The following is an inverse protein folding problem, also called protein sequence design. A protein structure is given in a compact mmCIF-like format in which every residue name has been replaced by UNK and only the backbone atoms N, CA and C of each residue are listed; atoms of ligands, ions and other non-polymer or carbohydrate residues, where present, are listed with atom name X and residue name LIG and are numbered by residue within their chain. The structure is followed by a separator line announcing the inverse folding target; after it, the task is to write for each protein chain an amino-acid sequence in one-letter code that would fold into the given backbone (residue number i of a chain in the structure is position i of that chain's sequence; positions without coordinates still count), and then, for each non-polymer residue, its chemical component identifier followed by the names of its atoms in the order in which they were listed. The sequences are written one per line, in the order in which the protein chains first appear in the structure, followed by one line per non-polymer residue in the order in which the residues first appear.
data_IF_051950008828
#
_entry.id   IF_051950008828
#
_cell.length_a   1.000
_cell.length_b   1.000
_cell.length_c   1.000
_cell.angle_alpha   90.00
_cell.angle_beta   90.00
_cell.angle_gamma   90.00
#
_symmetry.space_group_name_H-M   'P 1'
#
loop_
_entity.id
_entity.type
_entity.pdbx_description
1 polymer ?
#
# COMPACT_ATOMS: atom_id res chain seq x y z
N UNK A 1 -0.44 0.01 -15.99
CA UNK A 1 0.58 -1.19 -15.34
C UNK A 1 2.04 -0.61 -15.58
N UNK A 2 2.82 -1.38 -15.04
CA UNK A 2 4.42 -1.44 -14.86
C UNK A 2 4.58 -2.55 -15.20
N UNK A 3 5.85 -2.56 -16.09
CA UNK A 3 7.51 -3.75 -16.03
C UNK A 3 7.70 -3.11 -14.46
N UNK A 4 8.21 -4.23 -13.68
CA UNK A 4 9.46 -4.11 -12.94
C UNK A 4 10.64 -4.65 -13.64
N UNK A 5 11.88 -3.76 -13.68
CA UNK A 5 13.14 -4.42 -13.82
C UNK A 5 14.44 -4.48 -12.62
N UNK A 6 14.74 -5.21 -12.89
CA UNK A 6 16.30 -5.43 -12.12
C UNK A 6 17.36 -5.30 -11.86
N UNK A 7 18.57 -5.03 -11.98
CA UNK A 7 19.50 -5.06 -11.90
C UNK A 7 20.22 -5.90 -13.11
N UNK A 8 19.60 -7.20 -12.25
CA UNK A 8 20.89 -8.36 -13.15
C UNK A 8 19.27 -8.57 -14.30
N UNK A 9 18.93 -7.71 -15.01
CA UNK A 9 18.16 -7.82 -16.30
C UNK A 9 16.71 -8.73 -15.95
N UNK A 10 16.41 -9.28 -14.91
CA UNK A 10 14.74 -9.66 -14.49
C UNK A 10 14.10 -8.63 -15.15
N UNK A 11 12.84 -9.55 -15.08
CA UNK A 11 11.93 -8.50 -15.43
C UNK A 11 10.49 -9.31 -14.92
N UNK A 12 9.29 -8.57 -14.09
CA UNK A 12 8.32 -8.81 -13.92
C UNK A 12 7.11 -7.68 -14.81
N UNK A 13 6.48 -8.14 -15.41
CA UNK A 13 5.38 -7.56 -16.42
C UNK A 13 4.28 -8.16 -15.49
N UNK A 14 3.25 -6.64 -15.36
CA UNK A 14 2.10 -6.80 -14.21
C UNK A 14 1.10 -6.19 -15.41
N UNK A 15 -0.09 -6.57 -14.97
CA UNK A 15 -1.50 -6.58 -16.10
C UNK A 15 -1.83 -7.65 -17.04
N UNK A 16 -2.76 -7.72 -17.46
CA UNK A 16 -3.31 -8.74 -18.46
C UNK A 16 -3.45 -8.38 -19.64
N UNK A 17 -3.17 -7.04 -19.96
CA UNK A 17 -3.46 -6.06 -20.88
C UNK A 17 -5.38 -5.72 -21.35
N UNK A 18 -5.67 -5.65 -20.22
CA UNK A 18 -7.56 -5.71 -20.61
C UNK A 18 -7.38 -4.36 -20.11
N UNK A 19 -8.84 -3.34 -20.33
CA UNK A 19 -9.13 -2.07 -19.44
C UNK A 19 -10.68 -2.62 -18.97
N UNK A 20 -10.87 -1.78 -17.81
CA UNK A 20 -12.27 -1.66 -17.16
C UNK A 20 -12.41 -0.15 -16.69
N UNK A 21 -13.53 0.20 -16.20
CA UNK A 21 -13.52 1.36 -15.73
C UNK A 21 -14.74 0.50 -14.35
N UNK A 22 -13.95 1.49 -13.30
CA UNK A 22 -14.23 1.16 -11.94
C UNK A 22 -15.21 2.33 -11.27
N UNK A 23 -16.09 1.74 -10.30
CA UNK A 23 -16.20 3.13 -9.34
C UNK A 23 -15.38 3.34 -8.11
N UNK A 24 -15.73 4.53 -7.97
CA UNK A 24 -14.48 5.02 -6.75
C UNK A 24 -14.31 3.88 -5.62
N UNK A 25 -15.48 3.24 -5.13
CA UNK A 25 -15.75 2.43 -3.82
C UNK A 25 -14.50 0.98 -4.63
N UNK A 26 -14.91 0.83 -5.67
CA UNK A 26 -14.38 -0.25 -6.29
C UNK A 26 -12.89 -0.05 -6.38
N UNK A 27 -12.88 0.75 -6.80
CA UNK A 27 -11.09 1.29 -7.24
C UNK A 27 -10.13 1.21 -6.17
N UNK A 28 -10.92 2.05 -4.98
CA UNK A 28 -10.38 2.63 -3.38
C UNK A 28 -9.94 0.70 -2.98
N UNK A 29 -11.12 -0.24 -2.98
CA UNK A 29 -11.32 -1.54 -2.11
C UNK A 29 -9.80 -2.07 -3.21
N UNK A 30 -9.86 -2.29 -4.20
CA UNK A 30 -8.57 -2.92 -4.93
C UNK A 30 -7.58 -2.22 -4.65
N UNK A 31 -7.01 -1.55 -4.62
CA UNK A 31 -6.05 -0.25 -3.94
C UNK A 31 -5.52 -1.03 -2.46
N UNK A 32 -6.62 -0.68 -1.90
CA UNK A 32 -6.43 -0.89 -0.66
C UNK A 32 -5.83 -2.68 -0.74
N UNK A 33 -6.46 -3.66 -0.98
CA UNK A 33 -5.94 -5.10 -1.22
C UNK A 33 -4.69 -4.99 -2.08
N UNK A 34 -4.33 -3.75 -2.78
CA UNK A 34 -2.77 -3.78 -3.76
C UNK A 34 -3.02 -5.17 -4.82
N UNK A 35 -4.26 -4.90 -5.22
CA UNK A 35 -4.89 -5.79 -6.41
C UNK A 35 -4.44 -4.88 -7.50
N UNK A 36 -3.48 -5.21 -8.84
CA UNK A 36 -3.42 -4.95 -9.47
C UNK A 36 -3.42 -2.96 -9.72
N UNK A 37 -4.24 -2.12 -8.90
CA UNK A 37 -4.23 -0.97 -8.46
C UNK A 37 -3.60 -0.60 -6.84
N UNK A 38 -2.48 0.32 -7.25
CA UNK A 38 -1.96 0.39 -6.35
C UNK A 38 -1.80 2.25 -5.94
N UNK A 39 -0.92 2.54 -4.57
CA UNK A 39 -0.97 4.36 -4.58
C UNK A 39 0.17 4.72 -5.13
N UNK A 40 0.83 4.46 -6.21
CA UNK A 40 2.36 4.69 -6.65
C UNK A 40 1.90 5.64 -7.46
N UNK A 41 2.58 6.99 -7.49
CA UNK A 41 1.92 8.10 -7.93
C UNK A 41 2.51 8.09 -9.85
N UNK A 42 3.18 7.15 -10.16
CA UNK A 42 3.29 7.34 -11.61
C UNK A 42 2.62 5.88 -12.13
N UNK A 43 2.67 5.69 -13.27
CA UNK A 43 1.40 5.14 -14.07
C UNK A 43 0.46 5.58 -14.33
N UNK A 44 -0.35 7.17 -14.41
CA UNK A 44 -1.42 7.80 -13.44
C UNK A 44 -1.31 8.39 -14.30
N UNK A 45 -2.77 8.81 -14.92
CA UNK A 45 -2.85 10.18 -15.61
C UNK A 45 -4.17 11.26 -14.70
N UNK A 46 -3.88 12.17 -14.31
CA UNK A 46 -4.37 13.42 -13.45
C UNK A 46 -4.98 14.43 -14.28
N UNK A 47 -6.15 14.82 -13.75
CA UNK A 47 -6.69 16.54 -13.79
C UNK A 47 -5.49 17.23 -13.45
N UNK A 48 -4.94 18.50 -13.87
CA UNK A 48 -3.76 19.06 -13.41
C UNK A 48 -5.07 19.74 -12.28
N UNK A 49 -6.16 20.20 -12.05
CA UNK A 49 -6.51 20.97 -10.99
C UNK A 49 -6.41 19.84 -9.72
N UNK A 50 -6.76 18.27 -9.75
CA UNK A 50 -6.73 17.68 -8.68
C UNK A 50 -5.48 17.77 -8.22
N UNK A 51 -4.26 18.00 -8.68
CA UNK A 51 -2.75 17.55 -8.49
C UNK A 51 -2.65 18.75 -7.67
N UNK A 52 -3.18 20.17 -7.83
CA UNK A 52 -3.38 21.41 -7.29
C UNK A 52 -3.98 21.59 -6.13
N UNK A 53 -5.05 20.25 -6.00
CA UNK A 53 -6.09 20.70 -4.92
C UNK A 53 -5.25 19.63 -3.47
N UNK A 54 -4.41 18.42 -4.02
CA UNK A 54 -3.81 17.38 -3.18
C UNK A 54 -2.20 17.53 -3.64
N UNK A 55 -1.86 18.17 -3.13
CA UNK A 55 -0.40 18.09 -3.30
C UNK A 55 0.32 16.94 -2.72
N UNK A 56 1.30 16.52 -3.34
CA UNK A 56 2.05 15.40 -2.22
C UNK A 56 2.82 15.65 -1.20
N UNK A 57 3.00 15.73 -0.28
CA UNK A 57 3.58 15.91 1.06
C UNK A 57 4.94 15.91 0.50
N UNK A 58 5.74 17.30 0.42
CA UNK A 58 7.42 17.58 0.56
C UNK A 58 8.07 16.73 1.56
N UNK A 59 9.28 15.93 1.40
CA UNK A 59 10.20 15.61 2.29
C UNK A 59 9.46 14.66 2.72
N UNK A 60 8.35 13.82 3.07
CA UNK A 60 7.74 12.88 3.45
C UNK A 60 8.07 11.30 2.40
N UNK A 61 8.73 10.03 3.25
CA UNK A 61 8.17 8.76 2.44
C UNK A 61 6.71 8.65 3.01
N UNK A 62 6.52 7.63 1.30
CA UNK A 62 5.73 7.03 0.92
C UNK A 62 3.77 8.18 1.20
N UNK A 63 4.81 9.12 0.65
CA UNK A 63 3.58 10.02 0.40
C UNK A 63 2.59 10.16 -1.01
N UNK A 64 3.07 9.24 -1.53
CA UNK A 64 1.46 8.48 -2.74
C UNK A 64 0.83 7.76 -1.74
N UNK A 65 0.93 6.69 -0.51
CA UNK A 65 0.20 6.67 0.05
C UNK A 65 -1.30 7.58 1.14
N UNK A 66 -0.65 8.56 1.30
CA UNK A 66 -1.60 9.95 2.15
C UNK A 66 -2.00 10.39 0.54
N UNK A 67 -1.82 10.26 -0.58
CA UNK A 67 -2.13 11.19 -1.53
C UNK A 67 -3.07 10.57 -2.54
N UNK A 68 -2.50 9.50 -3.42
CA UNK A 68 -3.55 8.57 -4.10
C UNK A 68 -4.54 8.74 -4.22
N UNK A 69 -5.19 8.08 -3.18
CA UNK A 69 -6.54 8.03 -2.68
C UNK A 69 -7.62 8.95 -3.00
N UNK A 70 -7.19 10.09 -2.78
CA UNK A 70 -7.64 11.07 -2.59
C UNK A 70 -8.07 11.81 -3.94
N UNK A 71 -7.30 11.55 -5.42
CA UNK A 71 -7.51 11.91 -6.57
C UNK A 71 -8.73 10.47 -6.68
N UNK A 72 -8.86 9.43 -6.46
CA UNK A 72 -10.03 8.40 -6.77
C UNK A 72 -11.12 8.90 -5.89
N UNK A 73 -11.51 9.46 -5.04
CA UNK A 73 -12.82 9.75 -4.31
C UNK A 73 -12.95 11.02 -4.88
N UNK A 74 -12.05 12.33 -5.82
CA UNK A 74 -12.85 13.16 -6.52
C UNK A 74 -13.22 12.50 -8.03
N UNK A 75 -13.25 11.23 -7.95
CA UNK A 75 -13.94 10.76 -9.28
C UNK A 75 -15.16 10.00 -9.08
N UNK A 76 -16.32 9.90 -9.89
CA UNK A 76 -17.17 8.82 -9.78
C UNK A 76 -16.66 7.75 -10.59
N UNK A 77 -16.22 7.75 -11.22
CA UNK A 77 -15.59 6.85 -12.41
C UNK A 77 -14.37 6.77 -12.64
N UNK A 78 -13.43 5.92 -12.72
CA UNK A 78 -12.15 5.77 -12.89
C UNK A 78 -11.85 4.79 -13.54
N UNK A 79 -10.96 4.95 -15.03
CA UNK A 79 -11.18 4.37 -16.22
C UNK A 79 -9.23 3.23 -15.74
N UNK A 80 -8.90 2.56 -15.71
CA UNK A 80 -8.33 1.61 -16.00
C UNK A 80 -7.35 0.51 -17.08
N UNK A 81 -6.26 0.87 -17.69
CA UNK A 81 -5.67 0.12 -18.46
C UNK A 81 -4.19 -0.65 -17.93
N UNK A 82 -4.53 -1.63 -17.87
CA UNK A 82 -3.97 -3.20 -17.63
C UNK A 82 -2.34 -3.34 -18.41
N UNK A 83 -2.46 -2.55 -19.56
CA UNK A 83 -1.44 -3.05 -20.66
C UNK A 83 0.13 -2.24 -19.61
N UNK A 84 0.97 -3.03 -19.47
CA UNK A 84 2.28 -2.24 -19.17
C UNK A 84 2.95 -1.59 -20.08
N UNK A 85 2.93 -0.25 -19.44
CA UNK A 85 3.26 1.13 -19.96
C UNK A 85 4.38 1.72 -19.54
N UNK A 86 5.03 1.61 -18.24
CA UNK A 86 5.84 2.09 -17.10
C UNK A 86 6.85 0.99 -17.17
N UNK A 87 7.97 1.16 -16.85
CA UNK A 87 9.48 0.81 -16.77
C UNK A 87 9.64 1.17 -15.07
N UNK A 88 9.28 0.65 -14.26
CA UNK A 88 10.05 0.96 -12.74
C UNK A 88 11.24 -0.12 -12.53
N UNK A 89 12.58 1.02 -12.45
CA UNK A 89 13.62 0.05 -12.14
C UNK A 89 13.80 -0.40 -10.88
N UNK A 90 14.12 -0.87 -10.34
CA UNK A 90 14.46 -1.62 -9.15
C UNK A 90 16.21 -1.48 -9.26
N UNK A 91 16.54 -0.43 -8.43
CA UNK A 91 18.25 -0.47 -7.98
C UNK A 91 18.58 -0.84 -6.69
N UNK A 92 19.72 -1.32 -6.56
CA UNK A 92 20.61 -1.60 -4.99
C UNK A 92 19.94 -0.26 -3.91
N UNK A 93 20.81 1.14 -4.89
CA UNK A 93 20.52 2.25 -4.22
C UNK A 93 18.89 2.60 -3.95
N UNK A 94 17.86 2.21 -4.76
CA UNK A 94 16.85 2.28 -4.28
C UNK A 94 16.31 2.49 -2.73
N UNK A 95 15.54 3.68 -2.79
CA UNK A 95 14.89 4.14 -1.24
C UNK A 95 14.45 2.58 -0.60
N UNK A 96 13.42 1.90 -1.66
CA UNK A 96 13.43 0.37 -0.91
C UNK A 96 14.11 -0.41 -0.27
N UNK A 97 15.15 -0.82 -0.74
CA UNK A 97 16.67 -1.69 -0.14
C UNK A 97 17.73 -0.75 0.56
N UNK A 98 17.54 0.29 1.06
CA UNK A 98 17.80 1.04 1.92
C UNK A 98 17.74 0.54 3.53
N UNK A 99 19.06 0.34 4.41
CA UNK A 99 18.96 0.06 5.66
C UNK A 99 17.90 0.84 6.29
N UNK A 100 17.44 0.09 7.91
CA UNK A 100 15.99 0.98 8.27
C UNK A 100 16.54 2.69 8.87
N UNK A 101 15.85 3.22 8.63
CA UNK A 101 16.03 4.39 9.73
C UNK A 101 14.18 5.21 9.92
N UNK A 102 14.59 5.54 10.86
CA UNK A 102 13.42 6.60 11.49
C UNK A 102 11.90 6.97 10.35
N UNK A 103 12.53 7.39 9.62
CA UNK A 103 11.90 8.02 8.27
C UNK A 103 10.55 6.73 7.88
N UNK A 104 11.31 5.93 7.52
CA UNK A 104 10.75 4.71 6.89
C UNK A 104 8.95 4.14 7.77
N UNK A 105 9.24 4.55 9.60
CA UNK A 105 8.01 4.77 10.24
C UNK A 105 7.00 5.66 9.85
N UNK A 106 6.92 6.42 8.55
CA UNK A 106 6.38 7.44 8.18
C UNK A 106 4.94 6.52 7.03
N UNK A 107 5.49 5.07 6.97
CA UNK A 107 4.55 4.12 6.57
C UNK A 107 3.48 4.36 6.89
N UNK A 108 3.79 4.08 8.32
CA UNK A 108 2.40 3.72 9.57
C UNK A 108 1.35 5.15 9.60
N UNK A 109 2.36 6.19 9.71
CA UNK A 109 1.53 7.52 9.83
C UNK A 109 0.85 7.92 8.52
N UNK A 110 1.73 7.39 7.10
CA UNK A 110 0.60 7.54 5.68
C UNK A 110 -0.48 6.91 5.84
N UNK A 111 -0.06 5.40 5.80
CA UNK A 111 -1.05 4.53 6.37
C UNK A 111 -2.38 4.79 6.73
N UNK A 112 -2.16 5.67 7.85
CA UNK A 112 -3.36 6.05 9.07
C UNK A 112 -3.93 6.67 8.79
N UNK A 113 -3.36 7.59 7.95
CA UNK A 113 -4.04 9.29 7.53
C UNK A 113 -5.22 8.47 6.39
N UNK A 114 -4.70 8.30 5.16
CA UNK A 114 -5.27 7.27 4.67
C UNK A 114 -6.58 5.97 4.73
N UNK A 115 -6.15 5.37 6.17
CA UNK A 115 -6.95 4.70 6.93
C UNK A 115 -8.34 5.71 7.53
N UNK A 116 -8.49 6.98 7.86
CA UNK A 116 -9.08 8.04 8.59
C UNK A 116 -10.24 8.29 7.63
N UNK A 117 -9.01 8.62 6.66
CA UNK A 117 -10.13 9.55 5.48
C UNK A 117 -11.28 8.56 4.52
N UNK A 118 -10.46 7.29 3.97
CA UNK A 118 -11.60 6.61 3.18
C UNK A 118 -12.68 6.38 4.35
N UNK A 119 -12.45 6.18 5.64
CA UNK A 119 -13.16 5.47 6.67
C UNK A 119 -14.40 6.28 6.85
N UNK A 120 -13.86 7.49 6.71
CA UNK A 120 -15.19 8.63 7.09
C UNK A 120 -16.07 8.60 5.37
N UNK A 121 -15.76 8.71 4.36
CA UNK A 121 -16.82 8.51 2.89
C UNK A 121 -17.28 6.99 3.15
N UNK A 122 -16.06 6.25 3.15
CA UNK A 122 -16.30 4.68 2.56
C UNK A 122 -16.38 3.55 4.09
N UNK A 123 -17.50 3.80 4.70
CA UNK A 123 -17.33 2.81 6.05
C UNK A 123 -17.17 1.73 5.61
N UNK A 124 -17.68 1.27 4.48
CA UNK A 124 -18.25 -0.08 4.52
C UNK A 124 -17.06 -0.60 4.08
N UNK A 125 -16.17 0.19 3.59
CA UNK A 125 -14.81 -0.57 2.94
C UNK A 125 -13.71 -1.21 4.54
N UNK A 126 -14.06 -0.87 5.96
CA UNK A 126 -13.63 -1.40 7.10
C UNK A 126 -12.61 -2.30 6.84
N UNK A 127 -13.00 -3.33 6.43
CA UNK A 127 -11.86 -4.65 6.45
C UNK A 127 -10.83 -4.30 5.37
N UNK A 128 -11.11 -3.83 4.71
CA UNK A 128 -10.17 -3.74 3.43
C UNK A 128 -8.92 -2.97 4.51
N UNK A 129 -9.60 -1.42 4.89
CA UNK A 129 -8.30 -0.79 5.26
C UNK A 129 -7.84 -1.08 6.25
N UNK A 130 -8.33 -2.04 7.92
CA UNK A 130 -8.06 -2.75 8.21
C UNK A 130 -6.57 -3.39 8.01
N UNK A 131 -7.19 -4.48 6.94
CA UNK A 131 -5.89 -5.29 6.17
C UNK A 131 -4.75 -4.53 5.45
N UNK A 132 -5.09 -3.05 5.29
CA UNK A 132 -4.05 -2.39 4.74
C UNK A 132 -3.21 -1.59 5.78
N UNK A 133 -3.90 -1.66 6.84
CA UNK A 133 -3.39 -1.09 7.95
C UNK A 133 -2.75 -1.96 8.58
N UNK A 134 -2.84 -3.64 8.79
CA UNK A 134 -1.99 -4.45 9.22
C UNK A 134 -1.04 -4.87 8.33
N UNK A 135 -1.03 -4.74 7.12
CA UNK A 135 -0.17 -4.68 6.10
C UNK A 135 1.38 -3.77 6.49
N UNK A 136 0.69 -2.56 6.37
CA UNK A 136 1.58 -1.82 6.72
C UNK A 136 2.75 -1.93 8.49
N UNK A 137 2.09 -2.56 9.28
CA UNK A 137 3.10 -3.44 10.71
C UNK A 137 3.40 -3.68 10.05
N UNK A 138 2.96 -5.24 9.15
CA UNK A 138 3.99 -6.11 9.02
C UNK A 138 5.05 -5.69 7.99
N UNK A 139 5.13 -4.66 7.01
CA UNK A 139 5.80 -3.97 6.64
C UNK A 139 7.46 -3.85 7.60
N UNK A 140 6.88 -2.61 8.45
CA UNK A 140 7.62 -2.25 8.92
C UNK A 140 8.29 -2.94 10.04
N UNK A 141 7.44 -4.36 10.90
CA UNK A 141 8.20 -5.28 11.50
C UNK A 141 9.36 -5.89 10.80
N UNK A 142 9.23 -6.28 9.80
CA UNK A 142 10.12 -7.03 8.76
C UNK A 142 11.54 -6.08 8.55
N UNK A 143 11.23 -5.22 8.34
CA UNK A 143 12.60 -3.67 8.35
C UNK A 143 13.28 -3.93 9.58
N UNK A 144 12.44 -4.32 11.13
CA UNK A 144 13.25 -4.42 12.42
C UNK A 144 13.83 -5.92 12.35
N UNK A 145 13.90 -6.76 11.74
CA UNK A 145 14.39 -7.99 11.87
C UNK A 145 16.32 -7.77 12.29
N UNK A 146 16.66 -6.93 11.56
CA UNK A 146 18.34 -6.79 11.35
C UNK A 146 18.45 -5.64 12.17
N UNK A 147 17.76 -5.14 13.53
CA UNK A 147 17.43 -3.83 13.84
C UNK A 147 17.50 -4.41 15.32
N UNK A 148 18.74 -3.49 15.96
CA UNK A 148 18.66 -3.62 17.23
C UNK A 148 18.08 -2.24 18.25
N UNK A 149 17.20 -2.73 19.21
CA UNK A 149 16.83 -1.67 19.93
C UNK A 149 15.26 -1.78 19.41
N UNK A 150 14.67 -0.95 19.56
CA UNK A 150 13.26 -0.74 19.10
C UNK A 150 12.11 -1.66 19.66
N UNK A 151 12.64 -2.43 21.18
CA UNK A 151 11.75 -3.01 21.68
C UNK A 151 10.40 -2.81 22.04
N UNK A 152 10.48 -1.80 22.31
CA UNK A 152 8.81 -1.13 22.38
C UNK A 152 8.25 -0.77 20.97
N UNK A 153 8.83 -0.76 20.04
CA UNK A 153 8.39 -0.48 18.89
C UNK A 153 7.84 -1.98 18.28
N UNK A 154 8.31 -2.72 18.35
CA UNK A 154 8.23 -3.79 18.16
C UNK A 154 7.44 -4.94 18.80
N UNK A 155 6.72 -4.69 19.91
CA UNK A 155 6.10 -5.16 20.78
C UNK A 155 4.80 -4.69 20.58
N UNK A 156 4.28 -3.35 20.20
CA UNK A 156 3.31 -2.38 19.50
C UNK A 156 2.78 -3.16 18.27
N UNK A 157 3.39 -3.05 17.28
CA UNK A 157 3.28 -3.87 16.21
C UNK A 157 2.87 -5.00 16.27
N UNK A 158 3.46 -6.03 16.90
CA UNK A 158 3.07 -7.41 17.02
C UNK A 158 1.80 -7.12 17.59
N UNK A 159 1.36 -6.72 18.60
CA UNK A 159 -0.03 -6.38 19.37
C UNK A 159 -0.97 -6.04 18.37
N UNK A 160 -0.75 -4.70 18.22
CA UNK A 160 -1.55 -4.14 17.11
C UNK A 160 -2.07 -5.56 15.67
N UNK A 161 -1.16 -6.51 15.48
CA UNK A 161 -0.86 -7.25 14.72
C UNK A 161 -2.25 -8.40 15.03
N UNK A 162 -1.95 -8.44 16.10
CA UNK A 162 -2.51 -10.01 16.87
C UNK A 162 -4.18 -9.38 17.31
N UNK A 163 -4.21 -8.06 17.58
CA UNK A 163 -5.54 -7.83 17.71
C UNK A 163 -6.47 -7.61 16.68
N UNK A 164 -5.81 -7.19 15.54
CA UNK A 164 -6.84 -7.12 14.00
C UNK A 164 -6.46 -8.12 13.34
N UNK A 165 -5.74 -9.38 13.69
CA UNK A 165 -5.58 -10.70 12.69
C UNK A 165 -7.06 -11.31 12.33
N UNK A 166 -8.23 -11.24 12.28
CA UNK A 166 -9.89 -11.45 12.04
C UNK A 166 -9.69 -10.67 10.74
N UNK A 167 -9.18 -9.35 10.34
CA UNK A 167 -9.79 -8.66 9.15
C UNK A 167 -8.63 -9.61 7.89
N UNK A 168 -7.68 -10.78 7.97
CA UNK A 168 -7.07 -10.89 6.98
C UNK A 168 -7.55 -12.69 7.56
N UNK A 169 -7.87 -13.07 8.46
CA UNK A 169 -7.29 -14.70 8.62
C UNK A 169 -8.88 -15.09 8.02
N UNK A 170 -10.43 -14.15 8.14
CA UNK A 170 -11.41 -14.93 7.70
C UNK A 170 -11.80 -13.99 6.67
N UNK A 171 -10.89 -13.49 5.55
CA UNK A 171 -11.38 -12.44 4.73
C UNK A 171 -11.05 -13.50 3.26
N UNK A 172 -11.96 -13.66 2.66
CA UNK A 172 -11.61 -14.45 1.59
C UNK A 172 -10.51 -13.93 0.39
N UNK A 173 -10.70 -12.66 0.69
CA UNK A 173 -9.79 -11.23 -0.47
C UNK A 173 -8.61 -11.24 -0.02
N UNK A 174 -8.25 -11.19 1.24
CA UNK A 174 -6.51 -11.41 1.89
C UNK A 174 -5.78 -11.86 1.26
N UNK A 175 -4.39 -11.38 0.76
CA UNK A 175 -3.64 -12.34 -0.28
C UNK A 175 -2.95 -13.42 0.76
N UNK A 176 -2.55 -14.70 0.31
CA UNK A 176 -2.16 -15.74 1.08
C UNK A 176 -0.62 -15.48 1.90
N UNK A 177 -0.11 -14.54 1.38
CA UNK A 177 0.79 -14.03 2.42
C UNK A 177 0.75 -13.19 3.36
N UNK A 178 -0.36 -12.74 3.79
CA UNK A 178 -0.92 -12.02 4.87
C UNK A 178 -1.35 -13.40 5.84
N UNK A 179 -2.31 -13.93 5.37
CA UNK A 179 -2.67 -15.23 6.20
C UNK A 179 -1.60 -15.97 6.85
N UNK A 180 -0.22 -16.34 5.80
CA UNK A 180 1.17 -16.77 6.41
C UNK A 180 1.47 -15.75 7.66
N UNK A 181 1.52 -15.01 7.37
CA UNK A 181 2.15 -13.82 8.37
C UNK A 181 1.43 -13.91 9.59
N UNK A 182 0.37 -13.76 9.36
CA UNK A 182 -0.24 -13.15 10.64
C UNK A 182 -0.14 -14.54 11.44
N UNK A 183 -0.34 -16.61 10.98
CA UNK A 183 -0.27 -17.62 11.76
C UNK A 183 1.16 -17.34 11.93
N UNK A 184 1.97 -17.03 11.56
CA UNK A 184 3.78 -17.39 12.05
C UNK A 184 3.58 -16.93 13.23
N UNK A 185 2.86 -15.39 13.52
CA UNK A 185 3.24 -14.01 14.54
C UNK A 185 1.89 -14.69 15.53
N UNK A 186 1.23 -15.97 15.09
CA UNK A 186 0.30 -16.19 16.05
C UNK A 186 1.00 -17.49 17.15
N UNK A 187 1.65 -17.64 16.13
CA UNK A 187 2.16 -19.35 17.21
C UNK A 187 3.76 -19.03 18.41
N UNK A 188 4.38 -18.12 18.41
CA UNK A 188 4.79 -17.37 19.31
C UNK A 188 4.62 -16.09 19.99
#
# INVERSE_FOLDING_TARGET
RSTVVFENGKNIVYGNGGDEELSTERCLERMLYDDVINTSAWAKLYETEMVRKFPYPVGKLFEDIATTYKFFMECDRIACGYKSQYFYMLRSSSIVYQEFNMKKLELLEMTDIMAKDVLKEYPQLKIAVQRRQLYARFSTLNQFQNVKGHKNEKKELISYIRMNKGCVLGNPNAPKRDKFAVMALGMG
#
